data_IF_630024804132
#
_entry.id   IF_630024804132
#
_cell.length_a   1.000
_cell.length_b   1.000
_cell.length_c   1.000
_cell.angle_alpha   90.00
_cell.angle_beta   90.00
_cell.angle_gamma   90.00
#
_symmetry.space_group_name_H-M   'P 1'
#
loop_
_entity.id
_entity.type
_entity.pdbx_description
1 polymer ?
#
# COMPACT_ATOMS: atom_id res chain seq x y z
N UNK A 1 23.18 8.41 46.33
CA UNK A 1 22.59 8.72 44.71
C UNK A 1 23.10 9.59 44.32
N UNK A 2 24.29 9.03 43.29
CA UNK A 2 25.00 9.79 42.73
C UNK A 2 24.64 11.26 41.87
N UNK A 3 24.85 12.47 42.89
CA UNK A 3 25.00 13.81 41.70
C UNK A 3 25.25 13.37 40.26
N UNK A 4 24.10 13.54 39.36
CA UNK A 4 24.81 13.83 38.07
C UNK A 4 25.74 14.81 38.07
N UNK A 5 26.84 15.08 37.28
CA UNK A 5 27.97 15.78 37.36
C UNK A 5 27.14 16.37 36.00
N UNK A 6 27.45 17.65 36.09
CA UNK A 6 26.86 18.86 34.76
C UNK A 6 28.13 18.39 33.68
N UNK A 7 27.42 17.82 32.70
CA UNK A 7 28.36 17.94 31.61
C UNK A 7 27.24 18.80 30.20
N UNK A 8 27.93 19.75 29.12
CA UNK A 8 27.63 20.04 28.08
C UNK A 8 28.43 19.60 27.18
N UNK A 9 28.08 19.21 26.26
CA UNK A 9 28.68 18.83 24.85
C UNK A 9 27.86 18.99 23.80
N UNK A 10 28.35 20.64 22.66
CA UNK A 10 27.04 20.70 22.17
C UNK A 10 27.94 22.02 21.06
N UNK A 11 27.64 22.27 19.63
CA UNK A 11 28.74 23.55 19.33
C UNK A 11 27.32 24.86 19.51
N UNK A 12 25.86 24.39 19.90
CA UNK A 12 25.09 25.57 20.04
C UNK A 12 24.58 25.57 21.42
N UNK A 13 24.82 27.14 21.81
CA UNK A 13 24.35 27.61 23.02
C UNK A 13 23.65 28.30 23.17
N UNK A 14 22.99 28.69 24.16
CA UNK A 14 22.05 29.08 24.62
C UNK A 14 22.08 29.70 26.22
N UNK A 15 22.20 31.28 26.24
CA UNK A 15 22.66 31.60 27.74
C UNK A 15 21.53 32.39 28.47
N UNK A 16 20.90 32.32 29.38
CA UNK A 16 20.29 33.18 29.90
C UNK A 16 20.53 33.85 31.59
N UNK A 17 20.68 34.86 31.33
CA UNK A 17 21.26 35.90 32.90
C UNK A 17 19.79 36.28 33.10
N UNK A 18 19.29 35.61 34.35
CA UNK A 18 18.43 37.07 34.80
C UNK A 18 18.76 37.61 36.16
N UNK A 19 18.28 38.97 36.17
CA UNK A 19 18.47 39.72 37.55
C UNK A 19 19.83 40.51 37.10
N UNK A 20 20.20 40.12 35.39
CA UNK A 20 21.49 40.82 35.62
C UNK A 20 21.20 42.47 34.65
N UNK A 21 22.15 43.20 35.35
CA UNK A 21 22.44 44.91 34.94
C UNK A 21 23.14 44.87 34.17
N UNK A 22 24.15 43.57 33.47
CA UNK A 22 25.71 44.03 33.06
C UNK A 22 25.49 44.73 31.25
N UNK A 23 24.10 44.53 30.74
CA UNK A 23 23.26 44.63 29.40
C UNK A 23 24.05 43.63 28.47
N UNK A 24 23.16 43.46 27.24
CA UNK A 24 23.35 42.86 26.18
C UNK A 24 24.85 43.29 25.49
N UNK A 25 25.45 44.32 25.46
CA UNK A 25 26.84 44.89 24.91
C UNK A 25 27.41 44.07 26.08
N UNK A 26 27.38 44.47 26.89
CA UNK A 26 29.27 43.56 27.87
C UNK A 26 28.89 42.29 28.00
N UNK A 27 27.95 42.05 28.04
CA UNK A 27 27.63 40.28 28.16
C UNK A 27 28.36 39.61 26.63
N UNK A 28 27.82 40.48 25.43
CA UNK A 28 28.09 40.00 24.11
C UNK A 28 29.81 39.97 23.98
N UNK A 29 30.28 40.40 24.26
CA UNK A 29 31.93 41.01 24.52
C UNK A 29 32.57 40.21 25.21
N UNK A 30 32.14 39.93 26.55
CA UNK A 30 32.57 39.27 27.75
C UNK A 30 32.77 37.37 26.70
N UNK A 31 31.44 36.72 26.17
CA UNK A 31 31.44 35.60 25.66
C UNK A 31 32.35 35.22 24.35
N UNK A 32 32.40 36.67 23.71
CA UNK A 32 33.30 36.67 22.18
C UNK A 32 34.88 36.36 23.32
N UNK A 33 35.26 37.12 24.24
CA UNK A 33 36.80 37.03 24.53
C UNK A 33 36.96 35.73 25.21
N UNK A 34 35.69 35.42 25.74
CA UNK A 34 36.01 34.23 26.37
C UNK A 34 36.40 32.67 25.94
N UNK A 35 35.07 32.73 24.77
CA UNK A 35 35.85 31.81 23.23
C UNK A 35 37.13 31.79 22.76
N UNK A 36 37.52 32.81 22.49
CA UNK A 36 38.81 33.08 22.09
C UNK A 36 39.65 32.50 22.96
N UNK A 37 39.59 32.95 24.47
CA UNK A 37 40.87 32.50 25.36
C UNK A 37 40.79 31.18 25.43
N UNK A 38 40.07 30.61 24.93
CA UNK A 38 39.56 29.46 25.01
C UNK A 38 40.15 28.23 23.86
N UNK A 39 40.40 29.41 22.75
CA UNK A 39 40.67 28.88 21.70
C UNK A 39 39.57 28.22 20.97
N UNK A 40 38.63 28.58 20.97
CA UNK A 40 36.84 28.66 20.30
C UNK A 40 37.10 29.42 19.22
N UNK A 41 36.35 29.29 17.81
CA UNK A 41 35.94 30.35 16.78
C UNK A 41 34.23 30.57 17.19
N UNK A 42 33.62 31.32 17.34
CA UNK A 42 32.09 31.79 17.39
C UNK A 42 32.28 32.26 15.80
N UNK A 43 30.78 31.25 15.28
CA UNK A 43 30.41 31.59 13.82
C UNK A 43 29.31 32.22 13.68
N UNK A 44 28.36 32.55 15.11
CA UNK A 44 27.50 33.09 15.34
C UNK A 44 27.49 33.81 16.62
N UNK A 45 26.64 34.77 16.42
CA UNK A 45 26.32 35.21 18.14
C UNK A 45 25.29 36.22 17.78
N UNK A 46 24.56 36.70 18.91
CA UNK A 46 23.15 37.36 19.01
C UNK A 46 22.27 37.29 20.34
N UNK A 47 22.43 38.60 20.63
CA UNK A 47 21.87 39.29 22.11
C UNK A 47 21.04 40.37 22.13
N UNK A 48 20.09 39.87 23.08
CA UNK A 48 19.34 41.23 23.42
C UNK A 48 18.98 40.68 25.24
N UNK A 49 18.85 42.27 26.01
CA UNK A 49 18.65 42.53 27.19
C UNK A 49 17.04 42.92 27.01
N UNK A 50 15.96 41.89 27.39
CA UNK A 50 14.77 41.49 27.63
C UNK A 50 14.20 42.72 29.20
N UNK A 51 13.85 43.81 28.83
CA UNK A 51 13.05 44.53 29.61
C UNK A 51 11.83 44.37 30.01
N UNK A 52 11.28 43.69 30.32
CA UNK A 52 9.92 43.29 30.79
C UNK A 52 9.03 44.49 32.19
N UNK A 53 8.42 45.04 31.53
CA UNK A 53 7.71 46.29 32.08
C UNK A 53 6.55 45.44 33.46
N UNK A 54 6.53 44.31 32.84
CA UNK A 54 5.04 43.75 34.35
C UNK A 54 5.64 42.66 35.24
N UNK A 55 7.11 42.09 34.71
CA UNK A 55 8.40 41.46 35.89
C UNK A 55 9.34 42.73 35.77
N UNK A 56 9.44 42.73 37.18
CA UNK A 56 10.68 43.55 37.66
C UNK A 56 12.14 42.57 37.77
N UNK A 57 12.39 42.03 36.51
CA UNK A 57 14.16 41.31 36.34
C UNK A 57 14.10 41.59 35.46
N UNK A 58 15.24 42.23 34.92
CA UNK A 58 15.97 42.11 33.44
C UNK A 58 16.85 41.13 33.20
N UNK A 59 16.19 40.69 32.32
CA UNK A 59 17.11 39.11 31.50
C UNK A 59 17.50 39.16 30.60
N UNK A 60 19.32 39.21 30.31
CA UNK A 60 20.10 39.26 28.83
C UNK A 60 20.25 37.68 28.31
N UNK A 61 19.22 37.59 27.13
CA UNK A 61 19.56 36.12 26.51
C UNK A 61 21.01 36.41 25.52
N UNK A 62 21.47 35.10 25.11
CA UNK A 62 22.71 35.18 24.19
C UNK A 62 22.82 34.07 23.59
N UNK A 63 22.78 33.66 22.38
CA UNK A 63 22.89 32.37 21.43
C UNK A 63 23.75 32.72 20.59
N UNK A 64 24.72 31.47 20.63
CA UNK A 64 25.99 31.80 19.96
C UNK A 64 26.24 30.06 19.49
N UNK A 65 27.03 30.07 18.34
CA UNK A 65 27.35 28.70 17.70
C UNK A 65 28.84 29.05 17.17
N UNK A 66 29.46 28.03 17.88
CA UNK A 66 30.66 27.72 17.65
C UNK A 66 31.02 26.61 16.54
N UNK A 67 32.53 26.74 15.73
CA UNK A 67 32.81 25.98 14.48
C UNK A 67 33.19 24.56 15.32
N UNK A 68 33.92 24.41 16.35
CA UNK A 68 34.12 22.73 16.99
C UNK A 68 33.24 22.69 17.99
N UNK A 69 32.93 21.44 18.59
CA UNK A 69 32.04 21.17 19.83
C UNK A 69 32.65 21.64 20.69
N UNK A 70 32.39 22.47 21.96
CA UNK A 70 32.69 22.62 23.11
C UNK A 70 32.69 21.57 24.21
N UNK A 71 32.97 20.82 25.02
CA UNK A 71 32.95 20.18 25.89
C UNK A 71 33.04 20.46 27.48
N UNK A 72 32.26 21.30 28.46
CA UNK A 72 31.85 21.67 29.58
C UNK A 72 31.31 20.83 30.49
N UNK A 73 32.40 20.66 32.08
CA UNK A 73 31.97 19.76 32.74
C UNK A 73 31.61 21.22 34.02
N UNK A 74 32.52 22.56 33.91
CA UNK A 74 32.03 23.27 35.10
C UNK A 74 30.78 24.10 34.63
N UNK A 75 30.15 23.77 35.60
CA UNK A 75 28.69 24.77 35.62
C UNK A 75 29.07 26.73 35.26
N UNK A 76 30.06 26.50 36.56
CA UNK A 76 30.09 28.08 36.45
C UNK A 76 31.13 28.53 35.14
N UNK A 77 31.22 28.09 33.97
CA UNK A 77 32.11 28.18 32.78
C UNK A 77 31.71 29.73 32.22
N UNK A 78 30.72 29.85 32.31
CA UNK A 78 30.00 31.71 31.75
C UNK A 78 29.68 32.10 32.78
N UNK A 79 30.16 32.44 33.72
CA UNK A 79 30.21 33.13 35.29
C UNK A 79 30.88 34.98 34.62
N UNK A 80 29.84 35.61 35.06
CA UNK A 80 30.71 37.04 34.56
C UNK A 80 30.16 37.96 36.22
N UNK A 81 31.46 38.54 36.52
CA UNK A 81 30.77 39.66 37.81
C UNK A 81 29.77 38.82 39.00
N UNK A 82 29.82 37.82 39.35
CA UNK A 82 29.37 37.30 40.13
C UNK A 82 27.61 36.56 39.17
N UNK A 83 27.49 36.69 38.94
CA UNK A 83 26.37 36.44 37.59
C UNK A 83 26.50 35.05 36.39
N UNK A 84 25.88 33.96 37.08
CA UNK A 84 25.55 32.69 36.67
C UNK A 84 24.49 32.33 35.92
N UNK A 85 24.72 32.33 34.53
CA UNK A 85 23.48 32.13 33.33
C UNK A 85 22.71 30.81 33.52
N UNK A 86 21.72 30.52 33.38
CA UNK A 86 21.21 28.75 33.07
C UNK A 86 21.52 28.88 31.60
N UNK A 87 22.57 27.03 31.96
CA UNK A 87 22.97 27.88 30.62
C UNK A 87 22.36 26.22 29.61
N UNK A 88 21.94 26.35 28.22
CA UNK A 88 21.16 25.05 27.68
C UNK A 88 21.72 24.77 26.16
N UNK A 89 21.53 23.74 25.56
CA UNK A 89 21.99 23.25 24.13
C UNK A 89 20.59 23.95 23.10
N UNK A 90 21.04 24.64 22.05
CA UNK A 90 20.13 25.41 21.50
C UNK A 90 19.40 24.63 20.73
N UNK A 91 18.65 24.37 20.62
CA UNK A 91 17.41 23.10 19.72
C UNK A 91 17.52 23.37 18.86
N UNK A 92 16.43 24.36 18.99
CA UNK A 92 16.17 25.27 17.40
C UNK A 92 16.28 26.52 17.18
N UNK A 93 17.30 26.72 16.26
CA UNK A 93 17.90 27.56 16.65
C UNK A 93 17.20 29.29 15.36
N UNK A 94 16.19 28.63 15.18
CA UNK A 94 15.23 30.00 14.22
C UNK A 94 14.23 30.42 15.54
N UNK A 95 14.01 29.53 15.92
CA UNK A 95 13.00 30.13 17.04
C UNK A 95 13.71 30.67 18.04
N UNK A 96 15.12 30.44 18.66
CA UNK A 96 15.86 30.92 19.66
C UNK A 96 16.53 32.60 18.85
N UNK A 97 16.36 32.90 17.82
CA UNK A 97 16.61 34.11 16.98
C UNK A 97 15.37 34.75 17.12
N UNK A 98 14.55 34.12 16.81
CA UNK A 98 12.93 34.81 16.91
C UNK A 98 12.66 35.16 18.09
N UNK A 99 12.85 34.41 19.19
CA UNK A 99 13.09 34.50 20.52
C UNK A 99 13.64 35.94 20.90
N UNK A 100 14.80 35.89 20.76
CA UNK A 100 16.09 37.33 20.71
C UNK A 100 15.62 38.25 20.14
N UNK A 101 15.53 38.16 19.21
CA UNK A 101 14.75 39.42 18.12
C UNK A 101 13.50 40.31 18.38
N UNK A 102 12.42 39.63 19.01
CA UNK A 102 11.38 39.67 19.48
C UNK A 102 10.92 41.81 20.11
N UNK A 103 11.87 42.04 20.48
CA UNK A 103 12.11 43.14 21.31
C UNK A 103 12.54 44.40 20.42
N UNK A 104 13.13 44.02 19.05
CA UNK A 104 13.74 44.76 18.32
C UNK A 104 15.34 45.18 18.70
N UNK A 105 15.34 45.19 19.97
CA UNK A 105 16.79 45.91 20.67
C UNK A 105 18.15 44.64 20.99
N UNK A 106 18.56 44.23 19.87
CA UNK A 106 19.73 43.50 19.45
C UNK A 106 20.87 43.44 18.80
N UNK A 107 21.78 43.04 19.11
CA UNK A 107 23.30 42.85 18.68
C UNK A 107 23.31 41.23 18.09
N UNK A 108 23.98 41.56 16.52
CA UNK A 108 23.71 40.06 15.89
C UNK A 108 25.07 40.00 15.07
N UNK A 109 26.30 39.60 15.36
CA UNK A 109 27.33 38.96 14.21
C UNK A 109 27.60 37.28 13.65
N UNK A 110 27.70 37.99 12.50
CA UNK A 110 28.24 36.04 11.78
C UNK A 110 26.66 35.80 10.91
N UNK A 111 26.94 34.57 10.67
CA UNK A 111 25.85 34.06 9.97
C UNK A 111 25.45 32.85 10.34
N UNK A 112 24.41 32.57 10.65
CA UNK A 112 23.41 31.60 11.93
C UNK A 112 23.80 30.20 10.72
N UNK A 113 24.01 28.91 11.53
CA UNK A 113 24.01 28.00 10.92
C UNK A 113 22.56 27.52 11.10
N UNK A 114 21.66 27.22 10.41
CA UNK A 114 20.77 26.43 10.24
C UNK A 114 20.71 25.13 10.22
N UNK A 115 20.91 24.61 12.09
CA UNK A 115 20.70 23.10 11.55
C UNK A 115 19.65 22.99 10.64
N UNK A 116 19.61 21.77 9.46
CA UNK A 116 18.97 21.41 8.57
C UNK A 116 17.75 20.50 9.98
N UNK A 117 17.67 20.87 10.07
CA UNK A 117 16.63 20.21 11.13
C UNK A 117 15.02 20.39 10.65
N UNK A 118 15.28 19.20 9.33
CA UNK A 118 13.88 18.86 8.36
C UNK A 118 13.38 18.37 9.55
N UNK A 119 12.56 18.61 10.09
CA UNK A 119 12.00 17.26 11.42
C UNK A 119 11.30 15.90 10.65
N UNK A 120 12.07 15.21 11.05
CA UNK A 120 11.51 13.61 9.95
C UNK A 120 10.06 13.93 9.53
N UNK A 121 9.12 14.25 10.27
CA UNK A 121 8.21 14.92 10.26
C UNK A 121 8.12 15.61 8.54
N UNK A 122 8.71 16.71 8.40
CA UNK A 122 8.65 17.28 7.09
C UNK A 122 9.02 16.72 5.92
N UNK A 123 9.96 15.40 6.08
CA UNK A 123 10.51 14.98 4.67
C UNK A 123 9.18 14.15 4.97
N UNK A 124 8.80 13.44 5.87
CA UNK A 124 7.75 12.12 5.64
C UNK A 124 6.43 12.95 4.90
N UNK A 125 5.75 13.76 5.58
CA UNK A 125 4.80 14.48 4.83
C UNK A 125 5.27 15.43 3.54
N UNK A 126 5.97 16.04 3.15
CA UNK A 126 6.41 16.23 1.74
C UNK A 126 6.65 14.81 0.74
N UNK A 127 7.22 13.76 1.24
CA UNK A 127 7.37 12.70 0.57
C UNK A 127 5.88 11.77 0.42
N UNK A 128 4.43 11.92 1.77
CA UNK A 128 3.45 11.72 1.55
C UNK A 128 2.67 12.44 0.35
N UNK A 129 2.49 13.73 0.49
CA UNK A 129 1.82 14.95 -0.52
C UNK A 129 2.71 14.40 -1.68
N UNK A 130 3.92 13.80 -2.19
CA UNK A 130 4.58 13.10 -3.26
C UNK A 130 3.54 12.14 -3.81
N UNK A 131 3.36 11.24 -3.07
CA UNK A 131 3.02 9.61 -3.44
C UNK A 131 1.50 10.00 -3.20
N UNK A 132 0.66 10.97 -2.94
CA UNK A 132 -0.75 11.26 -3.04
C UNK A 132 -1.06 11.99 -4.52
N UNK A 133 -0.35 12.67 -4.47
CA UNK A 133 -0.56 13.63 -6.51
C UNK A 133 0.11 12.40 -6.71
N UNK A 134 0.81 11.24 -7.00
CA UNK A 134 1.26 9.82 -8.05
C UNK A 134 -0.11 9.28 -8.20
N UNK A 135 -0.73 8.95 -6.57
CA UNK A 135 -2.13 7.97 -6.81
C UNK A 135 -3.47 8.73 -7.51
N UNK A 136 -3.28 10.11 -7.44
CA UNK A 136 -4.26 11.49 -7.80
C UNK A 136 -3.61 11.05 -9.61
N UNK A 137 -2.94 11.57 -9.91
CA UNK A 137 -2.49 11.60 -11.79
C UNK A 137 -2.71 10.05 -11.98
N UNK A 138 -2.60 8.97 -11.32
CA UNK A 138 -2.77 7.80 -11.61
C UNK A 138 -4.49 7.16 -11.87
N UNK A 139 -4.79 7.40 -11.02
CA UNK A 139 -6.43 7.51 -11.56
C UNK A 139 -7.42 8.58 -12.25
N UNK A 140 -6.30 9.51 -12.31
CA UNK A 140 -7.45 10.31 -13.67
C UNK A 140 -6.09 9.87 -14.90
N UNK A 141 -5.04 9.18 -15.08
CA UNK A 141 -4.56 8.46 -15.99
C UNK A 141 -5.49 7.46 -16.44
N UNK A 142 -5.84 6.66 -15.45
CA UNK A 142 -6.71 5.07 -15.61
C UNK A 142 -7.80 5.62 -16.26
N UNK A 143 -8.40 6.38 -16.21
CA UNK A 143 -9.79 6.70 -16.35
C UNK A 143 -9.93 8.23 -17.69
N UNK A 144 -9.19 8.24 -18.07
CA UNK A 144 -9.12 9.91 -19.28
C UNK A 144 -7.90 9.26 -20.26
N UNK A 145 -8.51 8.53 -21.11
CA UNK A 145 -7.94 7.87 -22.60
C UNK A 145 -7.31 9.17 -23.40
N UNK A 146 -7.35 10.19 -22.96
CA UNK A 146 -6.63 11.31 -23.76
C UNK A 146 -5.44 12.12 -22.96
N UNK A 147 -5.21 11.66 -21.88
CA UNK A 147 -4.41 11.97 -21.03
C UNK A 147 -2.78 11.17 -21.20
N UNK A 148 -1.57 11.58 -21.44
CA UNK A 148 -0.83 10.65 -22.45
C UNK A 148 0.57 10.77 -21.05
N UNK A 149 1.16 9.76 -21.05
CA UNK A 149 1.79 10.03 -20.02
C UNK A 149 3.01 11.27 -20.11
N UNK A 150 2.98 11.78 -21.09
CA UNK A 150 4.16 12.94 -21.14
C UNK A 150 3.60 13.66 -20.64
N UNK A 151 2.43 14.07 -20.09
CA UNK A 151 1.59 14.70 -19.67
C UNK A 151 1.15 14.99 -18.20
N UNK A 152 0.71 13.56 -17.89
CA UNK A 152 1.40 13.07 -16.44
C UNK A 152 2.91 13.18 -15.78
N UNK A 153 3.68 12.87 -16.48
CA UNK A 153 5.19 13.31 -16.27
C UNK A 153 5.44 14.86 -15.86
N UNK A 154 4.98 15.74 -16.87
CA UNK A 154 5.31 17.11 -16.68
C UNK A 154 4.51 17.50 -15.67
N UNK A 155 2.81 17.14 -15.44
CA UNK A 155 2.39 17.68 -14.20
C UNK A 155 3.25 17.34 -12.64
N UNK A 156 3.75 16.11 -12.59
CA UNK A 156 3.94 14.86 -11.41
C UNK A 156 5.89 15.83 -11.05
N UNK A 157 6.24 16.20 -12.62
CA UNK A 157 7.57 16.81 -12.72
C UNK A 157 7.51 18.35 -11.67
N UNK A 158 6.59 19.05 -12.52
CA UNK A 158 6.15 19.94 -11.77
C UNK A 158 5.46 20.01 -10.28
N UNK A 159 4.89 19.43 -9.75
CA UNK A 159 4.57 19.41 -8.44
C UNK A 159 5.86 19.36 -7.82
N UNK A 160 6.68 18.45 -7.87
CA UNK A 160 7.67 17.92 -7.01
C UNK A 160 8.78 19.00 -7.13
N UNK A 161 9.14 19.42 -8.22
CA UNK A 161 10.17 20.40 -8.46
C UNK A 161 9.91 21.66 -7.38
N UNK A 162 8.29 21.86 -7.45
CA UNK A 162 8.08 22.78 -6.66
C UNK A 162 7.65 22.87 -4.87
N UNK A 163 7.80 21.20 -4.65
CA UNK A 163 7.72 20.93 -2.95
C UNK A 163 9.06 20.70 -2.79
N UNK A 164 9.76 20.22 -3.42
CA UNK A 164 11.59 19.76 -3.03
C UNK A 164 12.20 19.33 -4.17
N UNK A 165 13.03 20.02 -4.67
CA UNK A 165 13.98 19.84 -5.53
C UNK A 165 15.16 19.03 -5.98
N UNK A 166 15.12 18.84 -4.19
CA UNK A 166 16.56 17.60 -4.52
C UNK A 166 16.49 16.27 -4.30
N UNK A 167 15.17 16.37 -3.81
CA UNK A 167 14.08 15.30 -3.68
C UNK A 167 14.07 14.61 -5.10
N UNK A 168 13.80 15.49 -6.29
CA UNK A 168 13.13 15.32 -7.76
C UNK A 168 15.05 14.68 -8.09
N UNK A 169 15.92 15.42 -8.10
CA UNK A 169 16.94 14.89 -8.43
C UNK A 169 17.88 13.54 -7.80
N UNK A 170 17.41 12.97 -6.91
CA UNK A 170 17.42 11.84 -5.78
C UNK A 170 16.61 10.76 -6.42
N UNK A 171 15.55 10.70 -6.61
CA UNK A 171 14.67 9.91 -7.15
C UNK A 171 14.14 9.99 -8.28
N UNK A 172 14.74 10.84 -9.56
CA UNK A 172 14.34 10.35 -10.96
C UNK A 172 14.49 9.53 -11.38
N UNK A 173 15.00 8.56 -10.92
CA UNK A 173 14.72 7.06 -11.68
C UNK A 173 14.04 6.43 -11.04
N UNK A 174 13.47 6.57 -9.70
CA UNK A 174 12.83 5.60 -9.14
C UNK A 174 11.61 6.57 -9.57
N UNK A 175 10.89 7.64 -9.70
CA UNK A 175 9.83 8.27 -10.47
C UNK A 175 9.29 7.48 -11.83
N UNK A 176 10.70 7.68 -12.61
CA UNK A 176 10.81 6.80 -14.35
C UNK A 176 9.96 5.92 -13.87
N UNK A 177 10.51 4.51 -13.22
CA UNK A 177 10.45 3.51 -12.69
C UNK A 177 8.89 3.47 -12.41
N UNK A 178 8.12 4.24 -11.81
CA UNK A 178 7.00 4.20 -11.47
C UNK A 178 5.78 4.41 -12.41
N UNK A 179 6.43 5.45 -13.27
CA UNK A 179 5.12 5.91 -14.32
C UNK A 179 5.51 4.73 -15.01
N UNK A 180 6.14 4.19 -15.64
CA UNK A 180 6.95 2.76 -17.06
C UNK A 180 6.23 1.77 -15.73
N UNK A 181 5.37 1.68 -14.64
CA UNK A 181 5.73 0.18 -14.57
C UNK A 181 3.96 0.42 -13.89
N UNK A 182 3.45 1.58 -13.07
CA UNK A 182 2.34 1.35 -12.31
C UNK A 182 1.18 2.20 -12.91
N UNK A 183 1.59 3.04 -14.69
CA UNK A 183 0.39 3.91 -14.85
C UNK A 183 0.25 2.96 -16.36
N UNK A 184 -1.50 2.35 -15.97
CA UNK A 184 -1.53 1.64 -17.11
C UNK A 184 -3.30 1.76 -17.41
N UNK A 185 -3.67 2.27 -18.47
CA UNK A 185 -5.43 2.87 -19.19
C UNK A 185 -5.84 1.74 -18.91
N UNK A 186 -7.10 1.86 -17.92
CA UNK A 186 -8.27 1.03 -17.99
C UNK A 186 -8.69 0.49 -19.22
N UNK A 187 -8.47 0.67 -20.18
CA UNK A 187 -8.38 -0.11 -21.45
C UNK A 187 -7.71 -0.89 -22.08
N UNK A 188 -6.14 -0.93 -21.35
CA UNK A 188 -4.88 -1.77 -21.60
C UNK A 188 -4.85 -2.79 -20.85
N UNK A 189 -5.50 -2.73 -19.49
CA UNK A 189 -5.73 -3.36 -17.58
C UNK A 189 -7.07 -4.48 -18.69
N UNK A 190 -7.91 -3.98 -19.41
CA UNK A 190 -9.23 -4.79 -19.68
C UNK A 190 -8.82 -5.63 -20.99
N UNK A 191 -7.72 -5.12 -21.51
CA UNK A 191 -7.14 -5.99 -23.50
C UNK A 191 -6.39 -6.80 -22.71
N UNK A 192 -4.94 -6.93 -21.33
CA UNK A 192 -4.10 -7.84 -20.92
C UNK A 192 -5.12 -8.49 -20.36
N UNK A 193 -6.38 -8.45 -19.57
CA UNK A 193 -7.50 -9.24 -18.80
C UNK A 193 -8.22 -10.66 -20.49
N UNK A 194 -7.93 -9.84 -21.48
CA UNK A 194 -8.64 -10.82 -23.02
C UNK A 194 -7.65 -11.65 -23.72
N UNK A 195 -6.26 -12.00 -22.94
CA UNK A 195 -6.27 -13.10 -23.45
C UNK A 195 -6.51 -14.41 -22.99
N UNK A 196 -7.99 -14.72 -24.02
CA UNK A 196 -8.63 -15.78 -24.23
C UNK A 196 -7.19 -17.36 -23.69
N UNK A 197 -7.68 -18.20 -23.18
CA UNK A 197 -7.09 -19.26 -23.05
C UNK A 197 -7.32 -20.32 -23.97
N UNK A 198 -6.53 -20.42 -25.38
CA UNK A 198 -6.17 -20.63 -26.63
C UNK A 198 -6.37 -22.13 -26.15
N UNK A 199 -8.10 -22.93 -26.94
CA UNK A 199 -7.28 -24.29 -26.42
C UNK A 199 -6.79 -24.93 -27.63
N UNK A 200 -6.45 -26.02 -27.10
CA UNK A 200 -5.16 -26.75 -28.07
C UNK A 200 -5.89 -27.36 -29.28
N UNK A 201 -7.01 -27.93 -28.97
CA UNK A 201 -8.11 -28.12 -29.60
C UNK A 201 -9.46 -27.30 -30.03
N UNK A 202 -9.79 -27.36 -31.89
CA UNK A 202 -11.04 -26.79 -31.91
C UNK A 202 -12.33 -27.37 -31.44
N UNK A 203 -13.28 -26.60 -31.27
CA UNK A 203 -14.47 -27.12 -31.36
C UNK A 203 -15.27 -28.59 -32.15
N UNK A 204 -14.67 -27.94 -33.24
CA UNK A 204 -15.03 -28.85 -34.60
C UNK A 204 -14.24 -29.77 -34.53
N UNK A 205 -13.32 -30.37 -34.00
CA UNK A 205 -13.13 -31.58 -33.63
C UNK A 205 -13.41 -32.84 -32.70
N UNK A 206 -14.50 -32.10 -31.94
CA UNK A 206 -15.10 -33.10 -30.95
C UNK A 206 -16.27 -33.67 -31.56
N UNK A 207 -16.74 -34.64 -31.57
CA UNK A 207 -17.56 -35.54 -31.48
C UNK A 207 -19.05 -34.97 -30.99
N UNK A 208 -19.76 -35.20 -32.40
CA UNK A 208 -21.57 -34.53 -32.37
C UNK A 208 -22.30 -35.76 -31.94
N UNK A 209 -22.10 -36.08 -30.85
CA UNK A 209 -23.02 -37.58 -30.00
C UNK A 209 -23.91 -36.63 -28.91
N UNK A 210 -24.83 -38.04 -28.45
CA UNK A 210 -25.67 -37.65 -27.38
C UNK A 210 -24.67 -37.16 -26.52
N UNK A 211 -23.75 -37.34 -25.78
CA UNK A 211 -23.09 -36.68 -24.83
C UNK A 211 -22.99 -35.04 -24.91
N UNK A 212 -21.80 -34.97 -25.89
CA UNK A 212 -21.69 -33.65 -26.11
C UNK A 212 -22.67 -32.74 -26.21
N UNK A 213 -24.04 -33.57 -27.00
CA UNK A 213 -25.17 -32.45 -27.12
C UNK A 213 -25.94 -32.14 -25.69
N UNK A 214 -26.02 -33.28 -24.85
CA UNK A 214 -26.62 -33.23 -23.03
C UNK A 214 -25.59 -31.77 -22.67
N UNK A 215 -24.64 -31.82 -22.70
CA UNK A 215 -23.60 -31.00 -22.17
C UNK A 215 -23.99 -29.85 -22.34
N UNK A 216 -23.82 -29.60 -23.92
CA UNK A 216 -23.97 -28.18 -24.32
C UNK A 216 -25.06 -27.95 -23.71
N UNK A 217 -26.51 -28.70 -24.16
CA UNK A 217 -28.15 -28.17 -23.56
C UNK A 217 -28.05 -27.68 -22.15
N UNK A 218 -26.79 -28.31 -21.01
CA UNK A 218 -27.28 -28.27 -19.75
C UNK A 218 -26.55 -26.65 -19.83
N UNK A 219 -25.22 -26.45 -20.66
CA UNK A 219 -24.81 -25.14 -20.10
C UNK A 219 -26.08 -23.96 -20.82
N UNK A 220 -26.05 -23.87 -21.89
CA UNK A 220 -26.94 -23.37 -22.51
C UNK A 220 -28.22 -22.79 -21.80
N UNK A 221 -29.02 -23.76 -21.08
CA UNK A 221 -29.92 -23.81 -20.07
C UNK A 221 -29.71 -22.70 -19.24
N UNK A 222 -28.42 -23.54 -18.36
CA UNK A 222 -28.18 -22.48 -17.22
C UNK A 222 -27.52 -20.95 -17.53
N UNK A 223 -26.76 -20.94 -18.55
CA UNK A 223 -26.64 -19.43 -18.70
C UNK A 223 -27.60 -18.45 -19.06
N UNK A 224 -29.12 -19.25 -19.55
CA UNK A 224 -30.34 -18.44 -19.90
C UNK A 224 -30.86 -17.88 -18.54
N UNK A 225 -30.86 -19.08 -17.64
CA UNK A 225 -31.26 -19.03 -16.18
C UNK A 225 -30.12 -17.42 -15.41
N UNK A 226 -29.00 -17.89 -15.85
CA UNK A 226 -28.07 -16.81 -15.16
C UNK A 226 -28.65 -15.17 -16.06
N UNK A 227 -29.04 -14.95 -17.09
CA UNK A 227 -28.81 -13.86 -17.58
C UNK A 227 -30.37 -13.63 -17.08
N UNK A 228 -31.57 -13.88 -16.85
CA UNK A 228 -32.51 -13.79 -16.27
C UNK A 228 -32.30 -13.70 -14.45
N UNK A 229 -31.47 -13.40 -14.23
CA UNK A 229 -30.74 -13.03 -13.07
C UNK A 229 -30.96 -13.78 -11.83
N UNK A 230 -31.40 -15.06 -11.99
CA UNK A 230 -31.75 -16.75 -11.70
C UNK A 230 -30.47 -17.09 -11.05
N UNK A 231 -30.53 -18.09 -10.13
CA UNK A 231 -29.08 -18.59 -9.66
C UNK A 231 -29.64 -20.03 -10.57
N UNK A 232 -28.02 -20.12 -11.02
CA UNK A 232 -27.87 -21.42 -12.02
C UNK A 232 -27.67 -22.52 -11.47
N UNK A 233 -28.28 -23.60 -11.65
CA UNK A 233 -27.70 -25.17 -11.06
C UNK A 233 -26.11 -24.91 -11.42
N UNK A 234 -25.47 -25.80 -10.57
CA UNK A 234 -23.99 -26.32 -11.09
C UNK A 234 -24.27 -27.49 -12.01
N UNK A 235 -22.55 -27.49 -12.93
CA UNK A 235 -23.04 -28.75 -13.73
C UNK A 235 -21.89 -29.79 -13.26
N UNK A 236 -22.23 -30.81 -12.94
CA UNK A 236 -20.80 -31.89 -12.71
C UNK A 236 -20.81 -33.04 -13.91
N UNK A 237 -19.86 -32.55 -14.36
CA UNK A 237 -19.27 -33.59 -15.80
C UNK A 237 -18.36 -34.44 -14.82
N UNK A 238 -19.26 -35.83 -14.95
CA UNK A 238 -18.23 -37.36 -14.30
C UNK A 238 -17.69 -37.94 -15.28
N UNK A 239 -16.50 -38.40 -15.35
CA UNK A 239 -15.82 -39.36 -16.54
C UNK A 239 -14.61 -39.91 -16.18
N UNK A 240 -14.22 -41.07 -16.62
CA UNK A 240 -12.51 -41.40 -16.56
C UNK A 240 -11.52 -40.35 -17.14
N UNK A 241 -10.36 -40.34 -16.49
CA UNK A 241 -9.21 -39.58 -17.14
C UNK A 241 -9.03 -39.64 -18.66
N UNK A 242 -8.54 -38.40 -19.67
CA UNK A 242 -8.81 -38.52 -21.35
C UNK A 242 -9.33 -38.96 -21.99
N UNK A 243 -11.03 -38.75 -21.17
CA UNK A 243 -11.97 -38.72 -22.42
C UNK A 243 -11.80 -37.24 -22.93
N UNK A 244 -11.47 -36.45 -22.76
CA UNK A 244 -11.66 -34.93 -23.45
C UNK A 244 -12.23 -33.90 -22.78
N UNK A 245 -13.07 -34.63 -21.15
CA UNK A 245 -13.86 -33.28 -21.16
C UNK A 245 -13.55 -32.05 -20.99
N UNK A 246 -12.47 -32.04 -20.04
CA UNK A 246 -11.53 -30.38 -19.93
C UNK A 246 -11.57 -29.70 -21.43
N UNK A 247 -11.08 -30.06 -22.60
CA UNK A 247 -10.85 -29.69 -23.71
C UNK A 247 -11.62 -29.54 -24.13
N UNK A 248 -12.78 -30.27 -24.20
CA UNK A 248 -14.31 -30.22 -24.81
C UNK A 248 -14.91 -28.51 -24.20
N UNK A 249 -14.91 -28.78 -22.90
CA UNK A 249 -15.38 -27.51 -22.18
C UNK A 249 -14.63 -26.59 -22.53
N UNK A 250 -13.59 -26.09 -22.30
CA UNK A 250 -12.53 -25.38 -22.85
C UNK A 250 -12.90 -24.77 -24.32
N UNK A 251 -12.93 -25.53 -25.25
CA UNK A 251 -13.45 -25.51 -26.76
C UNK A 251 -14.48 -25.04 -26.94
N UNK A 252 -15.60 -25.46 -26.34
CA UNK A 252 -16.61 -24.88 -26.26
C UNK A 252 -17.14 -23.26 -26.31
N UNK A 253 -16.71 -23.36 -24.65
CA UNK A 253 -16.78 -21.87 -24.41
C UNK A 253 -15.98 -20.78 -24.92
N UNK A 254 -15.29 -21.10 -25.35
CA UNK A 254 -14.47 -20.21 -26.54
C UNK A 254 -14.96 -20.14 -28.19
N UNK A 255 -15.50 -20.78 -28.27
CA UNK A 255 -15.99 -20.98 -29.46
C UNK A 255 -17.69 -20.21 -29.76
N UNK A 256 -17.96 -20.09 -28.22
CA UNK A 256 -19.00 -19.27 -28.27
C UNK A 256 -18.73 -18.27 -27.18
N UNK A 257 -17.45 -17.87 -27.49
CA UNK A 257 -16.93 -16.33 -27.07
C UNK A 257 -17.49 -16.03 -25.59
N UNK A 258 -17.20 -17.08 -25.40
CA UNK A 258 -17.71 -16.76 -23.52
C UNK A 258 -16.38 -17.22 -22.28
N UNK A 259 -16.08 -15.89 -21.86
CA UNK A 259 -15.12 -16.30 -20.39
C UNK A 259 -15.46 -16.65 -19.16
N UNK A 260 -14.51 -17.27 -19.01
CA UNK A 260 -14.60 -18.28 -18.26
C UNK A 260 -13.08 -18.29 -16.97
N UNK A 261 -13.47 -18.10 -15.50
CA UNK A 261 -12.89 -18.77 -14.71
C UNK A 261 -12.08 -20.46 -14.72
N UNK A 262 -10.90 -21.01 -14.99
CA UNK A 262 -10.65 -22.00 -14.63
C UNK A 262 -9.69 -21.99 -13.50
N UNK A 263 -9.91 -23.15 -12.76
CA UNK A 263 -9.32 -23.64 -11.29
C UNK A 263 -9.01 -24.82 -11.52
N UNK A 264 -7.57 -25.30 -11.47
CA UNK A 264 -7.50 -27.02 -11.42
C UNK A 264 -6.52 -27.13 -10.29
N UNK A 265 -7.27 -28.02 -9.37
CA UNK A 265 -6.78 -28.63 -7.90
C UNK A 265 -6.86 -27.87 -7.21
N UNK A 266 -6.56 -26.15 -6.38
CA UNK A 266 -6.35 -25.81 -5.85
C UNK A 266 -6.99 -24.49 -6.04
N UNK A 267 -7.67 -24.07 -4.91
CA UNK A 267 -8.93 -22.89 -4.61
C UNK A 267 -7.56 -21.59 -4.91
N UNK A 268 -8.15 -20.74 -5.96
CA UNK A 268 -7.19 -19.33 -6.33
C UNK A 268 -8.09 -18.47 -6.82
N UNK A 269 -8.53 -17.85 -6.10
CA UNK A 269 -9.49 -16.37 -5.59
C UNK A 269 -8.33 -15.11 -6.32
N UNK A 270 -7.07 -15.03 -6.63
CA UNK A 270 -6.57 -14.14 -6.88
C UNK A 270 -7.13 -13.05 -7.79
N UNK A 271 -6.63 -11.36 -7.82
CA UNK A 271 -7.01 -11.38 -9.01
C UNK A 271 -6.50 -11.54 -10.52
N UNK A 272 -5.49 -12.36 -10.60
CA UNK A 272 -4.56 -12.88 -11.60
C UNK A 272 -5.53 -14.05 -12.33
N UNK A 273 -5.74 -15.11 -11.53
CA UNK A 273 -6.67 -16.72 -11.85
C UNK A 273 -8.02 -16.17 -11.60
N UNK A 274 -8.92 -15.12 -11.28
CA UNK A 274 -10.21 -15.39 -10.64
C UNK A 274 -10.80 -13.91 -11.39
N UNK A 275 -11.06 -13.55 -12.55
CA UNK A 275 -12.01 -12.61 -12.70
C UNK A 275 -13.51 -12.71 -12.67
N UNK A 276 -14.10 -11.14 -11.93
CA UNK A 276 -15.50 -11.09 -11.16
C UNK A 276 -16.39 -10.98 -12.41
N UNK A 277 -15.82 -10.25 -13.71
CA UNK A 277 -16.54 -9.99 -15.01
C UNK A 277 -17.48 -11.83 -15.85
N UNK A 278 -16.67 -12.68 -15.13
CA UNK A 278 -16.86 -13.82 -16.10
C UNK A 278 -17.79 -14.55 -15.31
N UNK A 279 -18.63 -14.90 -16.71
CA UNK A 279 -19.82 -15.46 -16.27
C UNK A 279 -19.61 -16.93 -15.96
N UNK A 280 -18.74 -18.08 -16.05
CA UNK A 280 -18.92 -19.39 -15.53
C UNK A 280 -17.22 -19.73 -15.05
N UNK A 281 -17.32 -20.47 -14.08
CA UNK A 281 -16.37 -20.98 -13.26
C UNK A 281 -16.38 -22.32 -13.84
N UNK A 282 -15.25 -22.97 -14.12
CA UNK A 282 -14.37 -24.27 -14.40
C UNK A 282 -13.47 -25.12 -13.44
N UNK A 283 -14.06 -25.89 -12.61
CA UNK A 283 -13.31 -26.30 -11.54
C UNK A 283 -12.73 -27.97 -11.60
N UNK A 284 -11.64 -28.30 -12.45
CA UNK A 284 -11.27 -29.28 -12.79
C UNK A 284 -10.38 -29.81 -11.80
N UNK A 285 -10.57 -31.47 -11.47
CA UNK A 285 -10.10 -32.13 -10.18
C UNK A 285 -10.22 -31.53 -9.13
N UNK A 286 -11.66 -31.13 -8.22
CA UNK A 286 -11.87 -30.46 -6.83
C UNK A 286 -12.64 -31.10 -6.55
N UNK A 287 -12.59 -31.72 -5.47
CA UNK A 287 -13.62 -32.47 -4.48
C UNK A 287 -14.72 -31.98 -3.90
N UNK A 288 -15.77 -32.90 -3.26
CA UNK A 288 -16.46 -32.00 -2.16
C UNK A 288 -15.99 -31.88 -0.96
N UNK A 289 -15.18 -32.53 -0.16
CA UNK A 289 -13.90 -32.67 0.85
C UNK A 289 -13.44 -31.73 0.92
N UNK A 290 -12.42 -31.00 -0.45
CA UNK A 290 -11.65 -29.39 -0.54
C UNK A 290 -12.63 -28.55 -0.64
N UNK A 291 -13.61 -28.63 -1.23
CA UNK A 291 -14.44 -27.59 -1.05
C UNK A 291 -15.29 -26.95 0.44
N UNK A 292 -15.65 -27.80 0.79
CA UNK A 292 -15.30 -28.22 2.77
C UNK A 292 -14.78 -27.22 3.01
N UNK A 293 -13.69 -28.16 3.26
CA UNK A 293 -12.58 -27.24 3.84
C UNK A 293 -12.20 -25.86 3.40
N UNK A 294 -12.35 -25.64 2.66
CA UNK A 294 -12.56 -24.08 2.30
C UNK A 294 -13.60 -23.59 2.64
N UNK A 295 -14.63 -23.92 3.21
CA UNK A 295 -15.85 -23.17 3.39
C UNK A 295 -16.87 -22.58 2.32
N UNK A 296 -16.58 -23.34 1.30
CA UNK A 296 -17.13 -22.92 0.06
C UNK A 296 -18.33 -23.39 -0.84
N UNK A 297 -18.79 -24.34 0.51
CA UNK A 297 -19.36 -25.57 0.01
C UNK A 297 -21.10 -24.59 -1.02
N UNK A 298 -21.50 -23.70 0.11
CA UNK A 298 -22.84 -22.69 -0.53
C UNK A 298 -22.35 -22.10 -1.42
N UNK A 299 -21.36 -21.68 -1.52
CA UNK A 299 -20.89 -20.39 -2.77
C UNK A 299 -20.73 -21.08 -3.83
N UNK A 300 -19.73 -21.87 -3.85
CA UNK A 300 -19.46 -22.60 -5.23
C UNK A 300 -20.83 -23.70 -5.74
N UNK A 301 -21.28 -24.91 -4.99
CA UNK A 301 -21.74 -25.59 -5.70
C UNK A 301 -23.25 -25.17 -6.10
N UNK A 302 -23.89 -24.00 -5.26
CA UNK A 302 -25.09 -23.55 -5.91
C UNK A 302 -25.05 -22.00 -6.27
N UNK A 303 -23.68 -21.78 -6.88
CA UNK A 303 -23.84 -20.14 -7.33
C UNK A 303 -24.61 -19.14 -5.96
N UNK A 304 -24.14 -19.12 -4.63
CA UNK A 304 -25.03 -17.66 -4.32
C UNK A 304 -24.50 -16.41 -4.11
N UNK A 305 -25.15 -15.35 -4.19
CA UNK A 305 -24.92 -13.79 -4.04
C UNK A 305 -23.55 -13.33 -3.72
N UNK A 306 -22.86 -14.10 -4.05
CA UNK A 306 -20.89 -13.82 -3.71
C UNK A 306 -20.66 -13.80 -2.48
N UNK A 307 -19.35 -14.16 -2.35
CA UNK A 307 -18.31 -14.35 -0.79
C UNK A 307 -16.61 -13.53 -0.74
N UNK A 308 -16.81 -13.53 0.82
CA UNK A 308 -15.49 -12.81 0.91
C UNK A 308 -14.65 -14.07 0.89
N UNK A 309 -13.19 -13.92 0.40
CA UNK A 309 -12.01 -15.04 0.03
C UNK A 309 -11.02 -14.10 0.56
N UNK A 310 -10.22 -15.37 1.66
CA UNK A 310 -8.86 -14.74 2.22
C UNK A 310 -7.92 -14.92 1.05
N UNK A 311 -7.07 -14.15 0.48
CA UNK A 311 -6.37 -14.71 -0.25
C UNK A 311 -5.03 -14.83 -0.06
N UNK A 312 -3.71 -16.13 -0.59
CA UNK A 312 -2.55 -15.64 0.30
C UNK A 312 -1.94 -14.96 -0.08
N UNK A 313 -1.25 -14.12 1.23
CA UNK A 313 -0.20 -13.05 1.17
C UNK A 313 -1.11 -11.84 -0.31
N UNK A 314 -2.29 -11.73 0.14
CA UNK A 314 -3.28 -10.15 -0.79
C UNK A 314 -4.50 -9.67 0.63
N UNK A 315 -4.42 -8.80 0.12
CA UNK A 315 -6.13 -8.32 0.64
C UNK A 315 -7.27 -9.26 0.36
N UNK A 316 -8.01 -9.51 1.24
CA UNK A 316 -9.07 -10.25 1.17
C UNK A 316 -9.99 -9.53 0.29
N UNK A 317 -11.02 -10.37 -0.47
CA UNK A 317 -11.13 -10.34 -1.63
C UNK A 317 -12.71 -10.77 -1.79
N UNK A 318 -13.61 -9.83 -2.42
CA UNK A 318 -14.67 -10.19 -2.60
C UNK A 318 -15.08 -10.79 -4.22
N UNK A 319 -15.89 -11.67 -4.36
CA UNK A 319 -15.80 -13.46 -5.15
C UNK A 319 -17.23 -12.62 -5.63
N UNK A 320 -17.32 -12.33 -7.09
CA UNK A 320 -18.76 -11.81 -7.36
C UNK A 320 -19.72 -13.27 -7.69
N UNK A 321 -20.98 -13.51 -7.07
CA UNK A 321 -21.91 -14.24 -7.26
C UNK A 321 -22.64 -15.12 -8.86
N UNK A 322 -23.39 -15.90 -8.34
CA UNK A 322 -24.67 -15.94 -9.38
C UNK A 322 -23.79 -16.66 -10.70
N UNK A 323 -22.81 -17.37 -10.67
CA UNK A 323 -21.89 -17.94 -11.60
C UNK A 323 -22.41 -19.32 -12.34
N UNK A 324 -22.24 -19.58 -13.51
CA UNK A 324 -22.56 -21.03 -13.68
C UNK A 324 -20.70 -21.61 -13.44
N UNK A 325 -21.14 -22.82 -12.06
CA UNK A 325 -19.97 -23.68 -11.51
C UNK A 325 -20.40 -24.98 -12.76
N UNK A 326 -18.79 -25.32 -13.74
CA UNK A 326 -18.78 -26.79 -14.41
C UNK A 326 -17.64 -27.01 -13.71
N UNK A 327 -18.43 -28.56 -12.96
CA UNK A 327 -17.25 -29.48 -12.28
C UNK A 327 -16.69 -30.54 -13.00
N UNK A 328 -15.54 -30.70 -13.59
CA UNK A 328 -14.95 -31.93 -14.11
C UNK A 328 -14.33 -33.03 -13.06
N UNK A 329 -14.60 -33.80 -13.30
CA UNK A 329 -14.58 -34.95 -11.98
C UNK A 329 -14.07 -36.24 -12.62
N UNK A 330 -13.58 -36.80 -12.10
CA UNK A 330 -13.21 -38.67 -12.54
C UNK A 330 -13.76 -39.07 -11.03
N UNK A 331 -13.77 -40.20 -11.60
CA UNK A 331 -14.88 -41.33 -10.05
C UNK A 331 -13.72 -41.73 -8.78
N UNK A 332 -13.00 -41.10 -8.88
CA UNK A 332 -12.41 -41.03 -7.24
C UNK A 332 -12.41 -40.25 -6.30
N UNK A 333 -13.16 -38.77 -7.02
CA UNK A 333 -13.63 -37.69 -6.43
C UNK A 333 -14.96 -37.46 -7.27
N UNK A 334 -15.85 -38.52 -6.99
CA UNK A 334 -17.52 -38.59 -7.78
C UNK A 334 -18.41 -38.00 -6.80
N UNK A 335 -18.77 -36.76 -6.91
CA UNK A 335 -20.00 -35.98 -6.10
C UNK A 335 -21.12 -37.13 -5.85
N UNK A 336 -21.00 -38.11 -7.51
CA UNK A 336 -22.84 -38.64 -6.63
C UNK A 336 -21.87 -39.82 -5.73
N UNK A 337 -20.92 -40.89 -5.09
CA UNK A 337 -20.21 -40.90 -4.39
C UNK A 337 -20.25 -40.36 -2.62
N UNK A 338 -20.08 -39.25 -3.06
CA UNK A 338 -19.81 -38.31 -1.76
C UNK A 338 -21.58 -38.54 -1.47
N UNK A 339 -22.51 -38.00 -2.36
CA UNK A 339 -23.84 -37.93 -1.74
C UNK A 339 -24.43 -39.10 -0.92
N UNK A 340 -23.92 -40.45 -1.47
CA UNK A 340 -24.16 -41.69 -1.15
C UNK A 340 -23.61 -41.52 0.09
N UNK A 341 -22.13 -41.39 0.56
CA UNK A 341 -21.50 -41.40 1.32
C UNK A 341 -22.45 -40.74 2.99
N UNK A 342 -22.73 -39.42 1.99
CA UNK A 342 -23.53 -38.86 3.04
C UNK A 342 -24.50 -39.41 3.28
N UNK A 343 -25.53 -39.88 2.79
CA UNK A 343 -27.29 -40.42 2.73
C UNK A 343 -26.45 -41.73 3.57
N UNK A 344 -25.70 -42.37 3.16
CA UNK A 344 -25.68 -43.67 4.61
C UNK A 344 -24.85 -43.16 6.04
N UNK A 345 -24.39 -42.35 6.01
CA UNK A 345 -23.62 -41.22 7.24
C UNK A 345 -24.97 -40.36 7.69
N UNK A 346 -25.93 -40.16 7.71
CA UNK A 346 -27.09 -39.39 8.29
C UNK A 346 -26.90 -38.20 7.92
N UNK A 347 -26.14 -37.50 7.00
CA UNK A 347 -25.87 -36.12 6.49
C UNK A 347 -26.65 -35.55 5.66
N UNK A 348 -27.14 -34.28 5.69
CA UNK A 348 -27.90 -33.53 4.39
C UNK A 348 -26.91 -32.92 3.66
N UNK A 349 -25.60 -33.51 3.00
CA UNK A 349 -25.08 -32.56 1.95
C UNK A 349 -25.65 -33.19 1.05
N UNK A 350 -25.97 -34.50 0.77
CA UNK A 350 -26.85 -35.08 -0.65
C UNK A 350 -27.71 -34.05 -0.92
N UNK A 351 -28.80 -33.85 -0.01
CA UNK A 351 -30.27 -32.83 -0.66
C UNK A 351 -29.33 -32.00 -1.20
N UNK A 352 -28.62 -31.19 -0.25
CA UNK A 352 -28.41 -29.62 -1.39
C UNK A 352 -27.55 -30.28 -2.28
N UNK A 353 -26.76 -30.76 -2.58
CA UNK A 353 -26.01 -30.98 -3.82
C UNK A 353 -26.70 -31.61 -4.87
N UNK A 354 -27.91 -32.59 -4.71
CA UNK A 354 -28.97 -33.03 -5.41
C UNK A 354 -29.91 -31.99 -6.28
N UNK A 355 -30.30 -31.13 -5.71
CA UNK A 355 -30.76 -30.11 -5.66
C UNK A 355 -30.20 -28.59 -6.38
N UNK A 356 -28.88 -28.58 -6.13
CA UNK A 356 -28.11 -27.26 -6.76
C UNK A 356 -26.96 -27.76 -8.11
N UNK A 357 -27.06 -29.26 -8.48
CA UNK A 357 -26.56 -29.98 -10.02
C UNK A 357 -27.01 -30.52 -10.25
N UNK A 358 -26.73 -30.32 -11.40
CA UNK A 358 -27.03 -31.14 -13.04
C UNK A 358 -25.83 -32.46 -13.17
N UNK A 359 -25.99 -33.52 -12.98
CA UNK A 359 -25.00 -34.47 -13.36
C UNK A 359 -25.20 -35.45 -14.82
N UNK A 360 -23.93 -35.35 -15.38
CA UNK A 360 -23.44 -35.76 -16.38
C UNK A 360 -22.65 -36.44 -16.79
N UNK A 361 -22.91 -38.34 -16.78
CA UNK A 361 -21.88 -38.89 -16.64
C UNK A 361 -21.26 -39.20 -18.13
N UNK A 362 -20.12 -39.11 -18.38
CA UNK A 362 -19.32 -39.38 -19.60
C UNK A 362 -18.76 -40.52 -19.87
N UNK A 363 -19.56 -41.99 -20.56
CA UNK A 363 -18.74 -43.02 -20.62
C UNK A 363 -17.31 -43.10 -21.68
N UNK A 364 -17.69 -42.63 -22.63
CA UNK A 364 -16.55 -42.73 -23.89
C UNK A 364 -15.85 -41.17 -24.35
N UNK A 365 -15.06 -41.11 -25.17
CA UNK A 365 -14.14 -40.25 -25.81
C UNK A 365 -15.15 -39.21 -26.17
N UNK A 366 -14.84 -37.91 -25.81
CA UNK A 366 -15.51 -36.84 -26.22
C UNK A 366 -15.00 -36.52 -28.24
N UNK A 367 -14.12 -36.99 -28.17
CA UNK A 367 -13.27 -36.62 -29.59
C UNK A 367 -13.19 -37.53 -30.29
#
# INVERSE_FOLDING_TARGET
MKKNKFRLQTKDIFLTYSKCPLGKDKIHNYIKELMISKKQEISYIISNTENHQDHKEIHTHVLFQLTKQLSIRNQRFFDIEGFHPKIENARDIEKSIDYIKKDGDFIEEGTPRHKKYVRQNQKEERKQLIYDEIMRLKDEYYNDDSLTLNKVRKSLDDFILNIDRDFYLEQSELIDRILNKKFTKKKEELEDEEEFFKPDYSFDSFKSNSKTNEIIAAIQTQLSVQSLGERPKSIVIEGFSRLGKTEFILSYLTHKNLHYNYTRGDFDFSKQSHKNAYKVNIFDDISIPQIRKEGLFKQIIGGQKGFKYNVKYAPKRTIAGKKLSIFLVNPDISFENYCEWSEDNGHKFHEYIKDNCIFIYVPDKLY
#
